data_IF_095700065160
#
_entry.id   IF_095700065160
#
_cell.length_a   1.000
_cell.length_b   1.000
_cell.length_c   1.000
_cell.angle_alpha   90.00
_cell.angle_beta   90.00
_cell.angle_gamma   90.00
#
_symmetry.space_group_name_H-M   'P 1'
#
loop_
_entity.id
_entity.type
_entity.pdbx_description
1 polymer ?
#
# COMPACT_ATOMS: atom_id res chain seq x y z
N UNK A 1 -5.56 -15.49 16.18
CA UNK A 1 -4.04 -15.92 15.44
C UNK A 1 -2.70 -15.67 16.50
N UNK A 2 -1.93 -14.11 16.26
CA UNK A 2 -1.08 -14.13 17.24
C UNK A 2 -1.10 -14.83 18.72
N UNK A 3 -2.34 -14.50 19.12
CA UNK A 3 -2.37 -15.10 20.97
C UNK A 3 -2.90 -16.57 20.67
N UNK A 4 -3.59 -17.36 19.72
CA UNK A 4 -4.05 -18.48 19.51
C UNK A 4 -2.58 -19.06 19.38
N UNK A 5 -1.34 -18.57 18.93
CA UNK A 5 -0.12 -19.20 18.69
C UNK A 5 0.76 -18.92 19.80
N UNK A 6 0.36 -18.37 20.94
CA UNK A 6 1.25 -17.98 21.98
C UNK A 6 2.16 -17.15 22.05
N UNK A 7 2.00 -15.82 20.84
CA UNK A 7 2.99 -15.21 20.60
C UNK A 7 3.14 -13.96 20.95
N UNK A 8 1.86 -13.59 21.74
CA UNK A 8 1.53 -12.46 22.63
C UNK A 8 0.19 -12.67 23.69
N UNK A 9 0.15 -12.16 24.55
CA UNK A 9 -1.00 -12.08 25.65
C UNK A 9 -1.85 -10.86 25.16
N UNK A 10 -0.85 -9.64 24.77
CA UNK A 10 -1.79 -8.30 24.70
C UNK A 10 -2.57 -8.50 23.51
N UNK A 11 -3.96 -8.18 23.23
CA UNK A 11 -4.95 -7.54 22.50
C UNK A 11 -4.42 -6.78 21.60
N UNK A 12 -4.37 -7.20 20.34
CA UNK A 12 -4.20 -6.19 18.84
C UNK A 12 -4.72 -4.59 19.08
N UNK A 13 -3.58 -3.58 18.49
CA UNK A 13 -4.41 -2.63 18.78
C UNK A 13 -3.29 -1.97 17.34
N UNK A 14 -3.97 -1.41 16.75
CA UNK A 14 -2.93 -1.12 15.48
C UNK A 14 -2.27 0.42 15.78
N UNK A 15 -0.95 0.07 15.30
CA UNK A 15 -0.17 1.30 15.30
C UNK A 15 0.32 1.61 14.11
N UNK A 16 -0.74 1.88 13.31
CA UNK A 16 -0.16 2.31 12.25
C UNK A 16 0.39 3.74 12.28
N UNK A 17 -0.96 4.98 12.96
CA UNK A 17 0.14 6.27 12.94
C UNK A 17 1.23 6.36 13.76
N UNK A 18 1.90 5.50 14.91
CA UNK A 18 2.84 5.72 15.49
C UNK A 18 4.35 5.12 14.55
N UNK A 19 3.70 4.60 13.41
CA UNK A 19 4.61 4.00 12.41
C UNK A 19 4.92 5.02 11.60
N UNK A 20 3.68 5.33 11.03
CA UNK A 20 3.74 6.54 10.22
C UNK A 20 4.54 7.87 10.49
N UNK A 21 4.26 8.43 11.97
CA UNK A 21 4.60 9.63 12.65
C UNK A 21 6.43 9.37 13.00
N UNK A 22 6.60 7.91 13.55
CA UNK A 22 8.41 7.68 13.31
C UNK A 22 8.78 7.70 11.69
N UNK A 23 8.09 7.33 10.70
CA UNK A 23 9.08 7.61 9.17
C UNK A 23 8.80 9.00 8.94
N UNK A 24 7.65 10.02 9.22
CA UNK A 24 7.92 11.46 8.95
C UNK A 24 8.64 12.23 9.85
N UNK A 25 8.30 12.13 11.18
CA UNK A 25 8.84 13.06 12.12
C UNK A 25 10.49 12.92 12.49
N UNK A 26 10.89 11.50 12.42
CA UNK A 26 12.04 11.11 12.90
C UNK A 26 12.95 10.50 11.82
N UNK A 27 12.64 9.59 11.06
CA UNK A 27 13.57 8.55 9.82
C UNK A 27 14.15 9.89 8.92
N UNK A 28 12.75 10.17 8.00
CA UNK A 28 13.20 10.68 7.25
C UNK A 28 13.58 12.18 7.36
N UNK A 29 13.70 12.94 8.44
CA UNK A 29 14.47 13.85 8.42
C UNK A 29 15.77 13.46 9.05
N UNK A 30 16.41 12.23 9.48
CA UNK A 30 17.35 12.12 10.13
C UNK A 30 18.47 11.74 8.58
N UNK A 31 17.60 10.78 7.60
CA UNK A 31 18.09 10.59 5.98
C UNK A 31 18.33 11.80 5.58
N UNK A 32 17.75 12.79 5.79
CA UNK A 32 17.56 14.36 5.26
C UNK A 32 18.91 14.91 5.03
N UNK A 33 18.99 14.69 6.63
CA UNK A 33 20.47 15.77 6.97
C UNK A 33 21.64 14.53 6.30
N UNK A 34 21.80 13.29 6.37
CA UNK A 34 22.75 12.66 6.55
C UNK A 34 23.01 12.09 4.72
N UNK A 35 22.02 12.89 3.57
CA UNK A 35 22.09 12.56 2.54
C UNK A 35 21.66 13.80 1.83
N UNK A 36 21.76 13.84 0.29
CA UNK A 36 21.02 14.79 -0.31
C UNK A 36 19.89 13.95 -1.19
N UNK A 37 18.85 14.29 -0.44
CA UNK A 37 17.40 14.03 -0.82
C UNK A 37 16.66 15.03 -1.66
N UNK A 38 15.67 14.41 -2.71
CA UNK A 38 14.74 15.60 -3.24
C UNK A 38 13.66 15.22 -2.04
N UNK A 39 13.56 16.62 -1.42
CA UNK A 39 12.12 16.50 -0.33
C UNK A 39 10.95 16.43 -0.45
N UNK A 40 10.70 17.01 -2.13
CA UNK A 40 9.31 17.43 -2.23
C UNK A 40 8.94 15.79 -2.40
N UNK A 41 7.21 16.38 -2.51
CA UNK A 41 6.57 14.71 -2.67
C UNK A 41 6.17 14.74 -3.55
N UNK A 42 6.43 15.50 -4.94
CA UNK A 42 6.71 14.83 -6.21
C UNK A 42 8.05 13.87 -6.54
N UNK A 43 8.72 13.37 -5.56
CA UNK A 43 10.01 12.76 -5.19
C UNK A 43 9.71 12.11 -4.18
N UNK A 44 9.16 12.04 -3.53
CA UNK A 44 9.03 11.05 -2.20
C UNK A 44 7.92 9.78 -1.95
N UNK A 45 8.64 9.04 -2.11
CA UNK A 45 7.31 7.48 -2.47
C UNK A 45 7.39 6.58 -1.54
N UNK A 46 6.77 5.89 -1.18
CA UNK A 46 6.66 4.85 -0.04
C UNK A 46 6.24 3.33 -0.39
N UNK A 47 6.59 2.51 -0.78
CA UNK A 47 6.55 1.04 -1.29
C UNK A 47 6.45 -0.03 0.07
N UNK A 48 5.98 -0.87 -0.24
CA UNK A 48 5.48 -2.54 0.55
C UNK A 48 4.93 -3.63 -0.12
N UNK A 49 5.57 -4.76 0.36
CA UNK A 49 4.07 -5.78 0.02
C UNK A 49 3.56 -6.55 1.05
N UNK A 50 2.33 -6.97 1.18
CA UNK A 50 0.95 -7.57 1.71
C UNK A 50 0.66 -6.37 2.76
N UNK A 51 0.81 -6.67 3.97
CA UNK A 51 0.60 -5.63 4.93
C UNK A 51 1.38 -4.37 5.05
N UNK A 52 2.71 -4.41 4.03
CA UNK A 52 3.17 -3.50 3.56
C UNK A 52 2.74 -2.56 2.67
N UNK A 53 1.84 -3.11 1.86
CA UNK A 53 0.84 -2.47 0.88
C UNK A 53 -0.26 -1.66 1.65
N UNK A 54 -0.43 -2.27 2.46
CA UNK A 54 -1.96 -1.39 2.96
C UNK A 54 -1.03 -0.67 3.81
N UNK A 55 0.15 -0.02 4.29
CA UNK A 55 0.80 0.58 5.42
C UNK A 55 1.51 2.01 4.05
N UNK A 56 1.25 1.10 3.38
CA UNK A 56 2.07 2.26 1.81
C UNK A 56 0.76 3.16 1.24
N UNK A 57 -0.25 2.29 1.15
CA UNK A 57 -1.36 3.49 0.81
C UNK A 57 -2.15 4.20 2.16
N UNK A 58 -1.96 3.83 3.55
CA UNK A 58 -2.53 4.75 4.28
C UNK A 58 -1.41 5.19 4.72
N UNK A 59 -0.23 5.61 4.36
CA UNK A 59 0.89 6.35 4.41
C UNK A 59 0.66 8.13 3.30
N UNK A 60 0.34 7.06 2.21
CA UNK A 60 -0.11 8.52 1.08
C UNK A 60 -1.57 9.12 1.42
N UNK A 61 -2.92 8.87 1.76
CA UNK A 61 -3.62 8.98 2.20
C UNK A 61 -3.12 9.94 3.67
N UNK A 62 -2.73 9.73 4.42
CA UNK A 62 -2.39 10.26 6.12
C UNK A 62 -1.55 11.50 5.75
N UNK A 63 -0.07 11.59 4.73
CA UNK A 63 0.76 12.50 4.72
C UNK A 63 0.44 12.62 3.34
N UNK A 64 -0.20 12.84 2.64
CA UNK A 64 -0.32 13.79 0.95
C UNK A 64 0.72 14.96 0.76
N UNK A 65 1.26 15.67 1.44
CA UNK A 65 2.07 16.54 1.59
C UNK A 65 3.52 16.22 1.67
N UNK A 66 3.83 15.11 2.09
CA UNK A 66 5.06 14.14 2.09
C UNK A 66 5.46 12.99 0.70
N UNK A 67 3.99 12.26 0.79
CA UNK A 67 4.14 11.30 0.04
C UNK A 67 3.46 11.52 -1.42
N UNK A 68 4.12 11.90 -2.21
CA UNK A 68 3.55 12.33 -3.79
C UNK A 68 3.32 10.64 -4.89
N UNK A 69 3.95 9.45 -4.03
CA UNK A 69 3.22 8.60 -4.69
C UNK A 69 3.26 6.90 -3.58
N UNK A 70 2.83 5.92 -4.04
CA UNK A 70 2.79 5.09 -2.82
C UNK A 70 2.62 3.97 -4.09
N UNK A 71 3.39 2.23 -3.90
CA UNK A 71 3.36 1.29 -4.08
C UNK A 71 3.20 0.00 -3.47
N UNK A 72 2.09 -0.47 -4.19
CA UNK A 72 1.27 -1.49 -3.21
C UNK A 72 1.11 -2.77 -3.52
N UNK A 73 2.42 -3.44 -3.17
CA UNK A 73 2.62 -5.14 -4.10
C UNK A 73 1.72 -6.21 -3.08
N UNK A 74 0.67 -7.07 -3.58
CA UNK A 74 0.20 -7.90 -3.16
C UNK A 74 -0.43 -7.49 -1.69
N UNK A 75 -1.21 -6.41 -2.02
CA UNK A 75 -1.71 -5.71 -0.90
C UNK A 75 -2.57 -6.70 0.18
N UNK A 76 -2.18 -7.04 1.48
CA UNK A 76 -3.24 -7.68 1.89
C UNK A 76 -4.69 -7.30 2.48
N UNK A 77 -5.11 -6.86 1.50
CA UNK A 77 -6.65 -6.04 1.88
C UNK A 77 -7.69 -6.84 2.69
N UNK A 78 -7.58 -8.13 2.85
CA UNK A 78 -8.53 -8.90 4.32
C UNK A 78 -7.91 -8.46 5.65
N UNK A 79 -6.40 -8.12 5.80
CA UNK A 79 -5.71 -7.63 7.15
C UNK A 79 -5.73 -9.07 8.12
N UNK A 80 -6.31 -10.09 7.51
CA UNK A 80 -6.23 -11.41 8.26
C UNK A 80 -6.24 -12.58 6.98
N UNK A 81 -6.08 -13.59 7.53
CA UNK A 81 -5.76 -14.94 6.60
C UNK A 81 -7.18 -15.52 5.99
N UNK A 82 -8.48 -15.08 6.51
CA UNK A 82 -9.65 -15.14 5.33
C UNK A 82 -10.43 -13.66 5.05
N UNK A 83 -11.68 -14.29 4.28
CA UNK A 83 -12.38 -12.84 3.66
C UNK A 83 -14.05 -13.45 4.48
N UNK A 84 -14.24 -14.38 5.19
CA UNK A 84 -15.56 -14.79 5.64
C UNK A 84 -15.85 -13.74 7.09
N UNK A 85 -16.89 -13.32 7.00
CA UNK A 85 -17.63 -12.28 7.49
C UNK A 85 -16.21 -11.12 8.50
N UNK A 86 -15.66 -10.96 6.94
CA UNK A 86 -14.52 -9.94 7.66
C UNK A 86 -14.82 -8.70 7.06
N UNK A 87 -14.91 -7.79 7.84
CA UNK A 87 -14.93 -6.62 8.04
C UNK A 87 -14.15 -5.70 7.38
N UNK A 88 -12.59 -6.09 7.37
CA UNK A 88 -11.68 -5.23 6.91
C UNK A 88 -11.63 -4.41 5.47
N UNK A 89 -11.72 -5.57 4.87
CA UNK A 89 -11.48 -4.87 3.39
C UNK A 89 -12.84 -3.83 2.88
N UNK A 90 -13.82 -4.15 3.93
CA UNK A 90 -15.05 -2.90 3.77
C UNK A 90 -14.70 -1.75 3.95
N UNK A 91 -13.99 -1.71 5.35
CA UNK A 91 -13.41 -0.46 6.19
C UNK A 91 -12.50 -0.22 5.01
N UNK A 92 -11.61 -0.60 4.78
CA UNK A 92 -10.84 -0.09 3.67
C UNK A 92 -11.45 0.67 2.91
N UNK A 93 -12.18 0.05 1.78
CA UNK A 93 -12.98 0.52 0.35
C UNK A 93 -13.60 2.31 0.93
N UNK A 94 -14.04 1.38 2.52
CA UNK A 94 -14.70 3.18 3.28
C UNK A 94 -13.55 4.16 3.27
N UNK A 95 -12.88 3.53 4.15
CA UNK A 95 -11.57 4.73 4.12
C UNK A 95 -10.48 5.56 3.16
N UNK A 96 -10.87 4.60 1.81
CA UNK A 96 -10.12 5.50 0.38
C UNK A 96 -11.11 5.90 -0.17
N UNK A 97 -12.06 5.94 -0.10
CA UNK A 97 -13.60 6.45 -0.83
C UNK A 97 -13.30 8.00 -0.13
N UNK A 98 -12.80 7.99 1.37
CA UNK A 98 -12.74 9.74 1.98
C UNK A 98 -11.54 10.19 2.02
N UNK A 99 -10.69 9.03 2.00
CA UNK A 99 -9.11 9.68 2.38
C UNK A 99 -7.93 9.48 1.12
N UNK A 100 -8.40 9.37 -0.18
CA UNK A 100 -7.57 9.10 -1.24
C UNK A 100 -6.98 10.48 -1.43
N UNK A 101 -5.78 10.64 -2.02
CA UNK A 101 -5.01 12.33 -2.13
C UNK A 101 -5.62 12.67 -3.32
N UNK A 102 -5.04 13.97 -3.83
CA UNK A 102 -5.44 14.43 -4.60
C UNK A 102 -4.77 13.79 -6.28
N UNK A 103 -5.52 13.18 -6.90
CA UNK A 103 -5.21 12.91 -8.58
C UNK A 103 -4.36 13.30 -9.14
N UNK A 104 -4.15 14.61 -9.39
CA UNK A 104 -3.72 15.51 -9.84
C UNK A 104 -2.16 15.38 -9.80
N UNK A 105 -2.08 15.02 -8.88
CA UNK A 105 -0.17 15.62 -8.04
C UNK A 105 -0.23 14.14 -7.71
N UNK A 106 -1.02 13.02 -7.14
CA UNK A 106 -0.26 11.62 -6.61
C UNK A 106 0.08 10.50 -7.43
N UNK A 107 0.48 9.31 -7.71
CA UNK A 107 0.33 8.38 -8.01
C UNK A 107 0.57 7.24 -7.51
N UNK A 108 0.15 6.11 -7.94
CA UNK A 108 -0.40 4.81 -6.92
C UNK A 108 -0.33 3.59 -7.93
N UNK A 109 0.60 2.94 -7.47
CA UNK A 109 0.61 1.19 -7.77
C UNK A 109 0.11 0.49 -7.29
N UNK A 110 -0.77 -0.45 -8.11
CA UNK A 110 -1.12 -1.86 -7.02
C UNK A 110 -0.80 -2.79 -7.92
N UNK A 111 -0.46 -3.95 -7.62
CA UNK A 111 -0.50 -5.30 -7.96
C UNK A 111 -0.72 -6.43 -7.74
N UNK A 112 -0.73 -7.89 -8.04
CA UNK A 112 -1.59 -8.69 -7.66
C UNK A 112 -1.03 -10.11 -8.33
N UNK A 113 -1.01 -11.39 -7.53
CA UNK A 113 -0.83 -12.86 -8.14
C UNK A 113 -2.42 -12.93 -7.79
N UNK A 114 -2.30 -14.46 -8.18
CA UNK A 114 -3.47 -15.20 -7.91
C UNK A 114 -2.84 -16.74 -6.93
N UNK A 115 -2.08 -17.07 -6.62
CA UNK A 115 -1.33 -18.72 -5.99
C UNK A 115 -1.30 -17.67 -4.37
N UNK A 116 -1.44 -18.99 -3.88
CA UNK A 116 -1.40 -19.25 -2.54
C UNK A 116 -2.06 -17.72 -1.81
N UNK A 117 -2.12 -16.73 -1.07
CA UNK A 117 -2.23 -16.06 -0.36
C UNK A 117 -3.19 -14.88 -0.89
N UNK A 118 -2.48 -14.65 -2.58
CA UNK A 118 -3.07 -13.67 -3.15
C UNK A 118 -4.27 -13.93 -4.10
N UNK A 119 -4.53 -15.77 -3.61
CA UNK A 119 -5.97 -16.16 -4.46
C UNK A 119 -7.01 -15.36 -4.08
N UNK A 120 -7.27 -14.62 -2.61
CA UNK A 120 -7.76 -13.80 -2.15
C UNK A 120 -8.19 -12.21 -3.00
N UNK A 121 -7.12 -11.81 -3.61
CA UNK A 121 -6.99 -10.46 -3.67
C UNK A 121 -7.71 -9.86 -4.84
N UNK A 122 -8.11 -10.80 -5.91
CA UNK A 122 -8.58 -10.04 -7.23
C UNK A 122 -9.89 -9.79 -7.04
N UNK A 123 -10.49 -10.47 -6.55
CA UNK A 123 -12.51 -9.71 -5.95
C UNK A 123 -11.82 -8.44 -5.15
N UNK A 124 -11.08 -7.96 -4.11
CA UNK A 124 -11.14 -7.28 -3.51
C UNK A 124 -10.44 -5.95 -4.14
N UNK A 125 -9.12 -6.39 -4.90
CA UNK A 125 -8.59 -5.29 -5.53
C UNK A 125 -9.51 -4.37 -6.86
N UNK A 126 -10.40 -6.02 -7.40
CA UNK A 126 -11.35 -5.25 -7.94
C UNK A 126 -12.36 -4.28 -7.39
N UNK A 127 -12.78 -4.12 -6.59
CA UNK A 127 -13.34 -3.11 -5.34
C UNK A 127 -12.80 -1.71 -5.04
N UNK A 128 -11.23 -1.63 -5.11
CA UNK A 128 -10.31 -0.72 -4.61
C UNK A 128 -10.08 -0.31 -6.51
N UNK A 129 -10.29 -0.89 -7.04
CA UNK A 129 -10.00 0.33 -8.78
C UNK A 129 -11.41 0.35 -8.70
N UNK A 130 -12.26 -0.07 -8.92
CA UNK A 130 -13.53 0.96 -8.61
C UNK A 130 -13.51 2.40 -7.69
N UNK A 131 -12.93 2.56 -6.40
CA UNK A 131 -12.91 3.73 -5.45
C UNK A 131 -11.62 4.35 -6.78
N UNK A 132 -10.99 3.92 -6.67
CA UNK A 132 -9.80 4.46 -7.68
C UNK A 132 -10.01 5.09 -8.87
N UNK A 133 -11.17 4.34 -10.05
CA UNK A 133 -12.00 5.79 -10.77
C UNK A 133 -12.91 6.36 -10.56
N UNK A 134 -13.62 6.36 -9.20
CA UNK A 134 -14.47 6.94 -8.58
C UNK A 134 -13.73 8.21 -8.09
N UNK A 135 -12.35 8.26 -7.99
CA UNK A 135 -11.40 9.45 -7.62
C UNK A 135 -10.79 10.13 -8.54
N UNK A 136 -11.44 10.17 -9.71
CA UNK A 136 -10.44 10.38 -10.73
C UNK A 136 -9.23 10.13 -11.31
N UNK A 137 -8.57 8.74 -10.50
CA UNK A 137 -7.60 8.37 -10.81
C UNK A 137 -7.72 7.94 -12.49
N UNK A 138 -6.47 8.01 -13.17
CA UNK A 138 -6.67 7.24 -14.77
C UNK A 138 -5.42 6.68 -14.87
N UNK A 139 -5.12 6.27 -15.87
CA UNK A 139 -3.82 5.51 -15.99
C UNK A 139 -2.54 6.24 -16.64
N UNK A 140 -2.93 7.66 -16.24
CA UNK A 140 -1.71 8.37 -16.08
C UNK A 140 -1.11 8.21 -14.60
N UNK A 141 -1.87 7.88 -13.76
CA UNK A 141 -1.11 8.72 -12.42
C UNK A 141 -1.69 6.91 -11.28
N UNK A 142 -2.49 6.17 -11.44
CA UNK A 142 -2.70 4.61 -11.54
C UNK A 142 -2.92 3.98 -12.25
N UNK A 143 -2.37 2.64 -11.90
CA UNK A 143 -2.04 1.70 -12.45
C UNK A 143 -2.21 0.19 -11.19
N UNK A 144 -3.07 -0.78 -11.47
CA UNK A 144 -3.35 -1.60 -11.22
C UNK A 144 -2.50 -3.06 -12.48
N UNK A 145 -1.70 -3.74 -12.16
CA UNK A 145 -1.58 -4.53 -12.50
C UNK A 145 -1.78 -6.51 -11.91
N UNK A 146 -2.00 -7.34 -12.58
CA UNK A 146 -2.24 -8.95 -12.32
C UNK A 146 -1.70 -9.53 -12.61
N UNK A 147 -1.17 -10.47 -11.86
CA UNK A 147 0.64 -11.49 -12.80
C UNK A 147 -0.56 -12.92 -12.59
N UNK A 148 -1.27 -13.32 -13.12
CA UNK A 148 -1.30 -15.02 -13.30
C UNK A 148 -0.33 -16.17 -12.69
N UNK A 149 -0.43 -16.53 -12.24
CA UNK A 149 0.12 -17.88 -11.19
C UNK A 149 1.18 -17.34 -10.45
N UNK A 150 1.59 -15.86 -9.78
CA UNK A 150 2.21 -15.57 -9.38
C UNK A 150 1.84 -15.55 -7.60
N UNK A 151 2.79 -16.15 -6.56
CA UNK A 151 2.12 -16.42 -5.63
C UNK A 151 2.68 -15.41 -4.23
N UNK A 152 2.15 -15.00 -3.33
CA UNK A 152 2.32 -14.50 -2.12
C UNK A 152 3.58 -14.29 -1.77
N UNK A 153 5.32 -14.32 -2.30
CA UNK A 153 6.31 -14.38 -1.93
C UNK A 153 7.17 -12.99 -2.04
N UNK A 154 8.66 -13.26 -1.38
CA UNK A 154 9.74 -12.01 -1.71
C UNK A 154 9.87 -12.30 -3.01
N UNK A 155 9.65 -13.50 -3.55
CA UNK A 155 10.91 -13.93 -4.67
C UNK A 155 9.80 -13.38 -5.92
N UNK A 156 8.30 -13.81 -5.89
CA UNK A 156 7.74 -13.01 -6.82
C UNK A 156 7.39 -11.33 -6.94
N UNK A 157 7.70 -10.85 -5.60
CA UNK A 157 7.82 -8.86 -5.29
C UNK A 157 8.78 -8.96 -6.05
N UNK A 158 10.06 -9.76 -5.46
CA UNK A 158 11.35 -8.94 -6.18
C UNK A 158 11.72 -8.89 -7.61
N UNK A 159 10.57 -10.29 -8.43
CA UNK A 159 10.69 -10.19 -9.93
C UNK A 159 10.04 -8.95 -10.85
N UNK A 160 8.95 -8.71 -10.25
CA UNK A 160 8.19 -7.28 -10.56
C UNK A 160 8.23 -6.09 -10.17
N UNK A 161 9.32 -5.99 -8.87
CA UNK A 161 9.51 -4.69 -8.09
C UNK A 161 10.53 -3.83 -9.30
N UNK A 162 10.94 -3.88 -10.24
CA UNK A 162 10.82 -2.88 -11.29
C UNK A 162 10.55 -2.40 -11.91
N UNK A 163 8.86 -2.76 -12.46
CA UNK A 163 7.38 -2.30 -11.91
C UNK A 163 6.91 -1.25 -11.83
N UNK A 164 6.43 -1.16 -10.65
CA UNK A 164 6.31 0.27 -9.31
C UNK A 164 7.57 1.12 -9.87
N UNK A 165 8.79 1.19 -9.24
CA UNK A 165 10.09 1.71 -9.06
C UNK A 165 9.90 2.72 -10.88
N UNK A 166 9.91 1.95 -11.66
CA UNK A 166 9.71 2.86 -13.20
C UNK A 166 8.04 3.80 -13.58
N UNK A 167 7.25 2.67 -12.70
CA UNK A 167 6.22 3.73 -12.80
C UNK A 167 6.18 5.04 -12.05
N UNK A 168 6.69 5.23 -10.51
CA UNK A 168 6.64 6.34 -9.91
C UNK A 168 8.11 7.48 -10.37
N UNK A 169 9.06 6.66 -10.35
CA UNK A 169 10.30 7.54 -10.94
C UNK A 169 10.19 7.83 -12.13
N UNK A 170 9.18 7.75 -13.30
CA UNK A 170 8.90 8.20 -14.34
C UNK A 170 8.97 10.39 -14.43
N UNK A 171 10.08 10.53 -15.06
CA UNK A 171 10.11 12.32 -15.75
C UNK A 171 9.32 12.41 -16.60
#
# INVERSE_FOLDING_TARGET
QLQEKGRTIAAFKPISDNYLRFLVQELMPFIDIKFSTAKEPKNTFIAGSSMGGLISIYAICEYPEVFGGAACLSTHWPGVFTVDNNPVPAAFINYLQNNLPNPDNHNIYFDYGDQTLDALYPPLQKKVDEVMKAKGFTGKNWVTKFFPGENHSEAAWAKRFTIPLLFLLKK
#
